data_IF_191204938913
#
_entry.id   IF_191204938913
#
_cell.length_a   1.000
_cell.length_b   1.000
_cell.length_c   1.000
_cell.angle_alpha   90.00
_cell.angle_beta   90.00
_cell.angle_gamma   90.00
#
_symmetry.space_group_name_H-M   'P 1'
#
loop_
_entity.id
_entity.type
_entity.pdbx_description
1 polymer ?
#
# COMPACT_ATOMS: atom_id res chain seq x y z
N UNK A 1 -33.61 -21.03 -15.63
CA UNK A 1 -33.37 -19.78 -16.48
C UNK A 1 -31.40 -20.05 -15.52
N UNK A 2 -30.97 -19.75 -16.60
CA UNK A 2 -29.58 -19.29 -16.34
C UNK A 2 -29.21 -17.96 -15.72
N UNK A 3 -29.07 -17.08 -14.92
CA UNK A 3 -28.52 -16.33 -14.24
C UNK A 3 -26.85 -16.05 -14.90
N UNK A 4 -26.76 -15.61 -16.17
CA UNK A 4 -25.38 -15.35 -16.43
C UNK A 4 -24.61 -14.06 -15.26
N UNK A 5 -24.05 -14.54 -14.02
CA UNK A 5 -23.57 -14.06 -13.25
C UNK A 5 -22.29 -12.86 -13.87
N UNK A 6 -22.79 -11.35 -14.24
CA UNK A 6 -21.63 -10.23 -14.82
C UNK A 6 -20.70 -10.41 -13.84
N UNK A 7 -19.40 -10.61 -14.43
CA UNK A 7 -18.17 -10.54 -13.29
C UNK A 7 -17.13 -9.18 -13.04
N UNK A 8 -18.06 -8.04 -13.98
CA UNK A 8 -17.10 -7.13 -14.21
C UNK A 8 -17.91 -5.73 -13.26
N UNK A 9 -19.07 -5.74 -11.94
CA UNK A 9 -18.78 -5.00 -11.58
C UNK A 9 -17.48 -4.94 -10.46
N UNK A 10 -16.70 -4.22 -10.98
CA UNK A 10 -15.75 -3.32 -9.73
C UNK A 10 -16.74 -2.40 -8.90
N UNK A 11 -16.81 -2.98 -7.48
CA UNK A 11 -16.97 -2.04 -6.34
C UNK A 11 -16.15 -1.19 -6.05
N UNK A 12 -16.19 0.17 -5.97
CA UNK A 12 -15.27 1.04 -5.94
C UNK A 12 -16.02 1.25 -4.03
N UNK A 13 -14.72 1.39 -3.54
CA UNK A 13 -14.72 1.84 -2.06
C UNK A 13 -14.28 3.19 -1.44
N UNK A 14 -14.75 3.68 -0.59
CA UNK A 14 -14.11 4.80 -0.29
C UNK A 14 -13.35 4.75 0.82
N UNK A 15 -11.95 5.33 0.73
CA UNK A 15 -11.18 4.72 1.45
C UNK A 15 -10.50 6.66 2.51
N UNK A 16 -10.80 6.46 3.77
CA UNK A 16 -11.13 7.45 4.82
C UNK A 16 -9.78 7.44 5.79
N UNK A 17 -9.01 6.39 5.73
CA UNK A 17 -7.83 6.60 6.21
C UNK A 17 -6.85 5.41 6.31
N UNK A 18 -5.71 5.39 6.71
CA UNK A 18 -4.98 4.19 5.99
C UNK A 18 -3.77 4.19 7.42
N UNK A 19 -3.58 3.24 7.61
CA UNK A 19 -2.31 2.84 8.46
C UNK A 19 -1.46 1.82 8.38
N UNK A 20 -0.07 1.77 8.30
CA UNK A 20 0.98 0.33 8.07
C UNK A 20 0.48 -0.39 9.73
N UNK A 21 0.82 -1.78 9.32
CA UNK A 21 0.61 -2.73 10.49
C UNK A 21 1.57 -4.15 10.08
N UNK A 22 1.91 -3.93 11.43
CA UNK A 22 2.75 -5.02 11.15
C UNK A 22 2.29 -6.80 11.60
N UNK A 23 1.96 -7.54 10.83
CA UNK A 23 1.39 -8.75 11.07
C UNK A 23 2.04 -9.53 12.57
N UNK A 24 1.36 -10.18 13.21
CA UNK A 24 2.36 -11.29 13.72
C UNK A 24 3.27 -12.32 13.46
N UNK A 25 3.17 -12.36 12.08
CA UNK A 25 4.20 -12.98 11.49
C UNK A 25 5.58 -12.04 10.83
N UNK A 26 5.74 -10.92 11.26
CA UNK A 26 6.52 -9.77 10.73
C UNK A 26 6.55 -9.22 9.96
N UNK A 27 5.70 -10.07 8.88
CA UNK A 27 4.87 -9.01 7.58
C UNK A 27 4.19 -7.90 7.44
N UNK A 28 4.60 -7.21 6.60
CA UNK A 28 4.20 -6.05 6.49
C UNK A 28 2.58 -5.68 6.05
N UNK A 29 1.66 -5.21 6.69
CA UNK A 29 0.02 -5.03 5.68
C UNK A 29 -0.13 -3.51 5.93
N UNK A 30 -1.03 -2.92 5.04
CA UNK A 30 -1.69 -1.30 4.86
C UNK A 30 -3.20 -2.09 5.38
N UNK A 31 -3.62 -1.54 6.45
CA UNK A 31 -5.10 -1.49 6.91
C UNK A 31 -5.73 -0.03 6.16
N UNK A 32 -6.49 -0.42 5.32
CA UNK A 32 -7.41 0.91 5.02
C UNK A 32 -8.70 0.77 5.63
N UNK A 33 -9.90 1.88 6.40
CA UNK A 33 -10.55 2.32 6.89
C UNK A 33 -11.34 2.57 5.78
N UNK A 34 -12.78 1.80 5.35
CA UNK A 34 -13.65 2.44 4.45
C UNK A 34 -15.06 2.92 5.05
N UNK A 35 -15.23 3.82 4.17
CA UNK A 35 -16.73 4.23 4.64
C UNK A 35 -18.25 2.97 4.42
N UNK A 36 -17.83 2.00 3.69
CA UNK A 36 -18.99 1.19 3.42
C UNK A 36 -18.76 -0.41 3.56
N UNK A 37 -17.11 -0.71 4.27
CA UNK A 37 -16.60 -1.83 4.41
C UNK A 37 -16.31 -2.47 5.96
N UNK A 38 -16.01 -1.20 6.17
CA UNK A 38 -15.52 -1.09 7.79
C UNK A 38 -13.85 -0.77 7.02
N UNK A 39 -13.03 -1.92 8.39
CA UNK A 39 -11.25 -2.27 7.81
C UNK A 39 -11.05 -3.02 7.09
N UNK A 40 -10.04 -2.84 5.98
CA UNK A 40 -9.66 -3.70 5.27
C UNK A 40 -8.39 -4.04 5.02
N UNK A 41 -7.84 -4.99 5.31
CA UNK A 41 -5.78 -5.23 4.96
C UNK A 41 -5.50 -5.96 4.11
N UNK A 42 -4.92 -5.26 3.44
CA UNK A 42 -3.78 -5.85 2.43
C UNK A 42 -2.44 -6.33 2.55
N UNK A 43 -1.77 -7.05 2.62
CA UNK A 43 -0.33 -7.56 2.63
C UNK A 43 0.08 -6.75 1.45
N UNK A 44 1.54 -6.20 1.81
CA UNK A 44 2.52 -5.24 1.02
C UNK A 44 3.30 -6.53 0.62
N UNK A 45 3.58 -6.23 -0.88
CA UNK A 45 4.65 -6.99 -1.49
C UNK A 45 5.79 -6.78 -0.34
N UNK A 46 7.15 -7.97 0.11
CA UNK A 46 8.17 -7.19 0.35
C UNK A 46 9.19 -6.77 -0.44
N UNK A 47 8.93 -7.46 -1.73
CA UNK A 47 9.64 -7.02 -3.04
C UNK A 47 9.53 -6.12 -3.67
N UNK A 48 8.23 -5.34 -3.53
CA UNK A 48 7.99 -3.64 -3.86
C UNK A 48 8.68 -3.16 -3.05
N UNK A 49 8.33 -3.59 -1.38
CA UNK A 49 8.73 -2.70 -0.50
C UNK A 49 10.32 -2.46 -0.48
N UNK A 50 11.11 -3.56 -0.40
CA UNK A 50 12.39 -3.89 -0.85
C UNK A 50 13.09 -3.06 -1.75
N UNK A 51 12.30 -2.87 -2.87
CA UNK A 51 12.81 -2.27 -4.05
C UNK A 51 12.47 -0.61 -3.71
N UNK A 52 11.55 -0.34 -3.12
CA UNK A 52 11.18 1.11 -2.75
C UNK A 52 11.90 1.90 -1.81
N UNK A 53 12.54 0.85 -0.58
CA UNK A 53 13.69 1.25 0.09
C UNK A 53 15.24 1.52 -0.46
N UNK A 54 15.79 0.50 -0.95
CA UNK A 54 16.92 0.57 -2.24
C UNK A 54 16.33 2.38 -2.88
N UNK A 55 15.54 2.64 -3.39
CA UNK A 55 15.24 3.95 -4.32
C UNK A 55 15.47 4.91 -3.48
N UNK A 56 14.59 5.06 -2.19
CA UNK A 56 15.11 5.96 -1.05
C UNK A 56 16.52 6.23 -0.41
N UNK A 57 16.78 5.07 -0.38
CA UNK A 57 18.24 5.18 0.41
C UNK A 57 19.54 5.87 -0.79
N UNK A 58 19.16 5.24 -2.32
CA UNK A 58 19.71 6.21 -3.68
C UNK A 58 19.81 7.64 -3.49
N UNK A 59 17.84 8.15 -3.17
CA UNK A 59 17.75 9.76 -3.38
C UNK A 59 18.27 10.01 -1.77
N UNK A 60 18.32 9.57 -0.52
CA UNK A 60 19.13 9.97 0.73
C UNK A 60 20.18 10.20 -0.02
N UNK A 61 21.08 9.35 -0.35
CA UNK A 61 22.22 9.44 -0.50
C UNK A 61 23.15 10.42 -1.27
N UNK A 62 22.02 10.68 -2.86
CA UNK A 62 22.57 12.04 -3.27
C UNK A 62 22.31 12.94 -2.85
N UNK A 63 21.26 13.14 -2.16
CA UNK A 63 20.69 14.69 -1.19
C UNK A 63 22.05 14.64 -0.01
N UNK A 64 22.61 13.85 0.50
CA UNK A 64 23.70 13.58 1.44
C UNK A 64 25.07 14.43 0.48
N UNK A 65 25.33 13.85 -0.80
CA UNK A 65 26.23 14.24 -1.52
C UNK A 65 26.31 15.81 -2.49
N UNK A 66 24.80 16.62 -1.95
CA UNK A 66 24.46 17.66 -2.17
C UNK A 66 24.38 18.65 -1.23
N UNK A 67 24.98 19.34 -0.28
CA UNK A 67 24.35 19.82 0.45
C UNK A 67 24.77 21.45 -0.15
N UNK A 68 23.43 22.22 -0.19
CA UNK A 68 23.50 23.52 -0.70
C UNK A 68 22.67 23.76 -2.13
N UNK A 69 21.87 23.06 -3.23
CA UNK A 69 21.59 23.80 -3.92
C UNK A 69 19.69 24.15 -3.76
N UNK A 70 19.78 25.20 -2.91
CA UNK A 70 18.22 25.45 -2.56
C UNK A 70 18.68 27.22 -3.14
#
# INVERSE_FOLDING_TARGET
>A
MDVLNYPDQLSIVTVNASRPLIRPDGRYAIELATTELGSIAFEVDEQALFALRQAIGEIETEMKRRPGRA
#
